data_IF_933412160210
#
_entry.id   IF_933412160210
#
_cell.length_a   1.000
_cell.length_b   1.000
_cell.length_c   1.000
_cell.angle_alpha   90.00
_cell.angle_beta   90.00
_cell.angle_gamma   90.00
#
_symmetry.space_group_name_H-M   'P 1'
#
loop_
_entity.id
_entity.type
_entity.pdbx_description
1 polymer ?
#
# COMPACT_ATOMS: atom_id res chain seq x y z
N UNK A 1 12.23 -55.43 -2.21
CA UNK A 1 13.29 -55.28 -0.83
C UNK A 1 13.17 -53.99 -0.48
N UNK A 2 12.26 -53.64 0.28
CA UNK A 2 12.65 -53.64 2.35
C UNK A 2 13.09 -52.34 2.22
N UNK A 3 13.00 -51.21 2.93
CA UNK A 3 12.48 -51.09 4.38
C UNK A 3 11.78 -50.30 5.11
N UNK A 4 10.65 -49.95 5.07
CA UNK A 4 9.95 -49.94 6.93
C UNK A 4 10.76 -48.73 7.74
N UNK A 5 10.28 -47.95 8.06
CA UNK A 5 9.93 -47.18 8.86
C UNK A 5 10.33 -46.53 9.52
N UNK A 6 9.95 -45.04 10.05
CA UNK A 6 9.91 -44.81 11.23
C UNK A 6 8.89 -43.38 11.57
N UNK A 7 7.79 -43.69 12.06
CA UNK A 7 6.99 -42.09 12.92
C UNK A 7 7.52 -42.10 14.06
N UNK A 8 7.37 -40.35 14.04
CA UNK A 8 7.57 -39.75 15.58
C UNK A 8 6.69 -38.88 15.63
N UNK A 9 5.64 -39.23 16.20
CA UNK A 9 4.55 -38.32 16.82
C UNK A 9 5.16 -37.41 18.31
N UNK A 10 4.42 -36.03 18.42
CA UNK A 10 5.18 -35.90 19.81
C UNK A 10 3.99 -34.82 20.01
N UNK A 11 4.15 -34.28 21.54
CA UNK A 11 2.60 -34.15 21.54
C UNK A 11 1.72 -33.00 22.04
N UNK A 12 0.34 -32.67 21.84
CA UNK A 12 -0.71 -31.98 22.51
C UNK A 12 -0.09 -31.32 24.09
N UNK A 13 -0.31 -29.86 23.96
CA UNK A 13 0.13 -29.84 25.19
C UNK A 13 -1.60 -28.65 25.12
N UNK A 14 -2.45 -29.23 25.65
CA UNK A 14 -3.17 -28.76 26.46
C UNK A 14 -3.23 -28.09 28.16
N UNK A 15 -3.27 -26.85 27.89
CA UNK A 15 -3.38 -26.68 29.45
C UNK A 15 -3.87 -25.14 29.58
N UNK A 16 -4.87 -24.82 30.29
CA UNK A 16 -5.23 -23.72 30.84
C UNK A 16 -6.46 -23.08 30.69
N UNK A 17 -7.40 -23.63 31.02
CA UNK A 17 -8.80 -22.64 32.01
C UNK A 17 -7.82 -21.47 32.69
N UNK A 18 -8.32 -20.37 32.56
CA UNK A 18 -9.44 -19.63 33.81
C UNK A 18 -10.43 -18.58 33.05
N UNK A 19 -10.99 -18.38 33.46
CA UNK A 19 -12.31 -17.76 33.40
C UNK A 19 -12.27 -16.86 34.91
N UNK A 20 -12.47 -15.74 35.18
CA UNK A 20 -13.30 -15.36 36.15
C UNK A 20 -14.36 -14.70 35.38
N UNK A 21 -15.35 -15.74 36.52
CA UNK A 21 -16.83 -14.83 36.68
C UNK A 21 -17.03 -13.59 37.16
N UNK A 22 -17.90 -12.67 36.28
CA UNK A 22 -19.45 -11.76 36.97
C UNK A 22 -18.89 -10.91 37.90
N UNK A 23 -19.00 -9.45 37.58
CA UNK A 23 -19.09 -8.49 38.93
C UNK A 23 -20.80 -8.16 38.81
N UNK A 24 -21.34 -8.47 38.96
CA UNK A 24 -22.99 -8.03 39.03
C UNK A 24 -22.91 -6.42 39.62
N UNK A 25 -23.21 -5.22 39.07
CA UNK A 25 -23.93 -4.18 39.98
C UNK A 25 -24.87 -3.36 39.28
N UNK A 26 -26.09 -4.04 39.65
CA UNK A 26 -27.01 -3.19 40.52
C UNK A 26 -27.34 -1.89 39.79
N UNK A 27 -28.77 -2.36 38.79
CA UNK A 27 -29.73 -1.40 38.76
C UNK A 27 -30.59 -0.78 40.28
N UNK A 28 -30.29 0.70 39.82
CA UNK A 28 -31.57 1.50 40.60
C UNK A 28 -31.74 2.84 40.41
N UNK A 29 -32.77 3.81 40.80
CA UNK A 29 -33.64 3.96 40.12
C UNK A 29 -33.91 4.96 38.75
N UNK A 30 -35.27 5.09 38.31
CA UNK A 30 -36.06 6.03 37.77
C UNK A 30 -36.55 7.26 38.27
N UNK A 31 -36.34 8.90 38.42
CA UNK A 31 -37.04 9.45 38.54
C UNK A 31 -37.91 10.09 37.52
N UNK A 32 -38.92 10.06 37.05
CA UNK A 32 -40.06 10.62 36.21
C UNK A 32 -40.00 12.02 36.73
N UNK A 33 -39.68 12.79 36.12
CA UNK A 33 -40.54 14.62 36.02
C UNK A 33 -40.80 14.56 34.26
N UNK A 34 -41.73 14.72 34.30
CA UNK A 34 -42.53 15.12 33.26
C UNK A 34 -43.14 16.67 33.09
N UNK A 35 -42.16 17.04 32.18
CA UNK A 35 -42.83 18.45 31.67
C UNK A 35 -42.09 18.71 30.20
N UNK A 36 -43.53 18.97 29.10
CA UNK A 36 -43.44 19.13 28.06
C UNK A 36 -44.41 20.51 27.55
N UNK A 37 -43.83 21.54 27.07
CA UNK A 37 -44.59 21.63 25.75
C UNK A 37 -43.33 22.42 25.47
N UNK A 38 -42.79 22.05 23.92
CA UNK A 38 -42.78 21.67 22.47
C UNK A 38 -42.16 22.64 21.68
N UNK A 39 -42.25 22.66 20.46
CA UNK A 39 -41.27 22.23 19.25
C UNK A 39 -40.26 23.31 18.73
N UNK A 40 -38.98 23.65 18.59
CA UNK A 40 -38.19 23.64 17.29
C UNK A 40 -36.63 23.48 17.28
N UNK A 41 -36.37 22.81 16.36
CA UNK A 41 -34.70 22.45 16.38
C UNK A 41 -34.01 21.09 16.77
N UNK A 42 -34.69 20.38 16.13
CA UNK A 42 -34.09 18.94 15.93
C UNK A 42 -32.66 19.37 15.35
N UNK A 43 -31.63 19.57 16.39
CA UNK A 43 -30.19 19.35 16.10
C UNK A 43 -30.24 17.38 16.06
N UNK A 44 -29.83 16.96 14.99
CA UNK A 44 -29.69 15.44 14.96
C UNK A 44 -28.64 15.07 16.08
N UNK A 45 -28.17 14.15 16.58
CA UNK A 45 -27.19 13.36 17.40
C UNK A 45 -25.65 13.74 16.49
N UNK A 46 -25.13 14.67 16.59
CA UNK A 46 -23.93 14.26 16.12
C UNK A 46 -22.78 12.92 16.42
N UNK A 47 -22.99 11.79 15.55
CA UNK A 47 -22.59 10.58 16.05
C UNK A 47 -20.77 11.12 15.80
N UNK A 48 -19.91 11.14 16.74
CA UNK A 48 -18.67 11.29 16.83
C UNK A 48 -18.23 9.48 16.32
N UNK A 49 -18.10 10.06 15.24
CA UNK A 49 -17.62 8.22 14.64
C UNK A 49 -16.12 9.07 15.00
N UNK A 50 -15.23 8.02 15.93
CA UNK A 50 -14.12 8.07 16.03
C UNK A 50 -13.12 7.84 15.21
N UNK A 51 -12.16 9.23 14.64
CA UNK A 51 -11.37 8.99 13.44
C UNK A 51 -10.03 8.50 13.96
N UNK A 52 -9.74 7.32 13.05
CA UNK A 52 -8.29 6.46 13.28
C UNK A 52 -7.34 7.46 13.19
N UNK A 53 -6.44 7.06 14.00
CA UNK A 53 -4.97 7.96 14.23
C UNK A 53 -4.01 7.50 12.74
N UNK A 54 -3.08 8.16 12.11
CA UNK A 54 -2.46 7.54 10.93
C UNK A 54 -1.73 6.06 11.17
N UNK A 55 -1.19 6.29 12.40
CA UNK A 55 -0.49 4.71 13.15
C UNK A 55 -1.81 3.49 12.63
N UNK A 56 -2.94 3.65 13.31
CA UNK A 56 -3.59 2.81 13.40
C UNK A 56 -4.31 2.93 12.16
N UNK A 57 -4.20 3.64 11.26
CA UNK A 57 -4.58 3.13 9.49
C UNK A 57 -3.43 2.44 8.96
N UNK A 58 -1.93 2.67 9.51
CA UNK A 58 -1.10 1.85 8.63
C UNK A 58 -1.30 0.50 9.73
N UNK A 59 -1.07 0.25 10.57
CA UNK A 59 -1.65 -1.21 11.15
C UNK A 59 -3.04 -1.91 10.67
N UNK A 60 -3.79 -0.98 10.65
CA UNK A 60 -5.12 -1.87 9.91
C UNK A 60 -4.45 -2.35 8.36
N UNK A 61 -4.46 -1.41 7.46
CA UNK A 61 -4.02 -1.66 6.02
C UNK A 61 -3.04 -2.75 5.94
N UNK A 62 -1.89 -2.88 7.00
CA UNK A 62 -1.07 -4.18 6.65
C UNK A 62 -1.56 -5.35 7.25
N UNK A 63 -2.56 -5.28 8.02
CA UNK A 63 -3.82 -6.56 7.76
C UNK A 63 -4.48 -7.15 7.14
N UNK A 64 -5.21 -5.96 6.42
CA UNK A 64 -5.92 -6.01 5.25
C UNK A 64 -5.07 -6.32 3.97
N UNK A 65 -3.72 -5.95 3.76
CA UNK A 65 -3.02 -6.50 2.71
C UNK A 65 -2.87 -8.22 3.08
N UNK A 66 -2.42 -8.36 4.08
CA UNK A 66 -2.51 -10.33 4.70
C UNK A 66 -3.48 -10.71 4.54
N UNK A 67 -4.84 -10.32 4.82
CA UNK A 67 -5.83 -10.89 4.81
C UNK A 67 -6.20 -11.22 3.27
N UNK A 68 -5.93 -10.19 2.11
CA UNK A 68 -6.19 -10.11 0.80
C UNK A 68 -5.99 -10.68 0.02
N UNK A 69 -4.36 -11.31 0.56
CA UNK A 69 -3.49 -12.01 -0.33
C UNK A 69 -3.57 -13.82 0.21
N UNK A 70 -3.80 -13.46 1.52
CA UNK A 70 -4.50 -15.09 1.92
C UNK A 70 -5.92 -15.45 1.29
N UNK A 71 -6.97 -14.49 1.06
CA UNK A 71 -8.31 -15.10 0.71
C UNK A 71 -8.21 -14.61 -0.62
N UNK A 72 -8.13 -13.49 -1.22
CA UNK A 72 -8.10 -13.11 -2.42
C UNK A 72 -9.71 -12.30 -2.91
N UNK A 73 -10.37 -11.67 -1.65
CA UNK A 73 -11.52 -11.21 -1.99
C UNK A 73 -11.28 -9.85 -2.20
N UNK A 74 -11.17 -8.77 -2.99
CA UNK A 74 -10.64 -7.54 -3.42
C UNK A 74 -12.07 -6.73 -2.76
N UNK A 75 -13.28 -7.24 -2.63
CA UNK A 75 -14.49 -6.29 -2.53
C UNK A 75 -14.55 -5.92 -0.92
N UNK A 76 -13.94 -7.01 -0.16
CA UNK A 76 -13.94 -6.90 1.32
C UNK A 76 -12.36 -6.47 1.40
N UNK A 77 -11.27 -6.39 1.13
CA UNK A 77 -10.23 -5.46 1.35
C UNK A 77 -10.44 -3.97 0.72
N UNK A 78 -11.48 -3.67 -0.68
CA UNK A 78 -11.93 -2.61 -0.90
C UNK A 78 -12.23 -1.69 -0.02
N UNK A 79 -14.07 -2.39 0.80
CA UNK A 79 -14.58 -1.78 1.90
C UNK A 79 -13.75 -1.18 2.55
N UNK A 80 -12.97 -2.35 3.71
CA UNK A 80 -11.56 -1.88 4.51
C UNK A 80 -10.70 -0.66 4.19
N UNK A 81 -10.70 -0.86 3.17
CA UNK A 81 -9.45 0.42 2.90
C UNK A 81 -10.19 1.72 2.61
N UNK A 82 -11.50 1.98 2.08
CA UNK A 82 -12.86 2.85 2.43
C UNK A 82 -12.70 3.04 3.63
N UNK A 83 -12.82 2.28 4.71
CA UNK A 83 -13.49 2.30 6.28
C UNK A 83 -11.93 3.07 6.86
N UNK A 84 -11.01 2.67 6.49
CA UNK A 84 -9.87 3.68 6.41
C UNK A 84 -9.70 4.97 6.07
N UNK A 85 -10.00 5.07 5.44
CA UNK A 85 -9.53 6.89 4.59
C UNK A 85 -10.68 7.26 5.45
N UNK A 86 -12.08 7.09 5.47
CA UNK A 86 -13.32 7.61 6.00
C UNK A 86 -13.24 9.28 5.04
N UNK A 87 -13.60 8.82 4.21
CA UNK A 87 -13.77 10.03 3.05
C UNK A 87 -14.91 10.80 3.63
N UNK A 88 -14.67 12.20 3.61
CA UNK A 88 -15.60 13.60 3.99
C UNK A 88 -15.17 13.51 5.22
N UNK A 89 -14.03 13.02 5.88
CA UNK A 89 -13.60 12.90 7.12
C UNK A 89 -12.51 14.12 7.34
N UNK A 90 -12.15 15.13 8.31
CA UNK A 90 -10.99 15.67 8.31
C UNK A 90 -9.77 14.97 8.67
N UNK A 91 -8.68 15.15 7.65
CA UNK A 91 -7.47 14.23 7.13
C UNK A 91 -7.72 13.23 6.62
N UNK A 92 -8.66 12.71 5.67
CA UNK A 92 -8.79 11.82 4.44
C UNK A 92 -7.50 12.19 3.71
N UNK A 93 -6.70 13.02 3.73
CA UNK A 93 -5.95 12.91 2.69
C UNK A 93 -4.35 12.48 3.00
N UNK A 94 -4.50 12.76 4.31
CA UNK A 94 -3.09 12.01 5.39
C UNK A 94 -3.70 10.93 5.07
N UNK A 95 -4.59 10.60 5.88
CA UNK A 95 -4.82 8.96 5.99
C UNK A 95 -4.62 8.17 4.70
N UNK A 96 -5.52 8.53 3.39
CA UNK A 96 -4.84 8.37 1.76
C UNK A 96 -3.72 7.54 1.77
N UNK A 97 -2.77 8.93 1.78
CA UNK A 97 -1.81 8.96 1.46
C UNK A 97 -0.93 8.03 2.36
N UNK A 98 -1.37 7.50 4.00
CA UNK A 98 -0.66 6.74 5.13
C UNK A 98 -1.48 5.47 4.20
N UNK A 99 -2.56 5.55 3.88
CA UNK A 99 -2.90 3.84 3.13
C UNK A 99 -1.90 3.21 2.09
N UNK A 100 -1.64 4.26 1.38
CA UNK A 100 -1.39 3.90 -0.18
C UNK A 100 0.37 3.85 -0.25
N UNK A 101 1.12 4.54 0.78
CA UNK A 101 2.22 4.50 1.17
C UNK A 101 3.02 3.03 1.93
N UNK A 102 1.44 2.71 2.49
CA UNK A 102 1.89 1.51 3.64
C UNK A 102 1.99 0.61 2.68
N UNK A 103 1.32 0.51 1.96
CA UNK A 103 0.83 -1.15 0.54
C UNK A 103 1.98 -0.78 0.20
N UNK A 104 2.54 0.26 -0.46
CA UNK A 104 3.02 0.18 -1.19
C UNK A 104 4.79 -0.84 -0.60
N UNK A 105 5.36 0.14 0.45
CA UNK A 105 6.11 -0.74 1.37
C UNK A 105 5.74 -1.98 1.74
N UNK A 106 4.80 -2.59 1.66
CA UNK A 106 4.30 -4.26 2.11
C UNK A 106 4.18 -4.60 0.66
N UNK A 107 4.17 -4.17 -0.05
CA UNK A 107 4.40 -5.37 -1.35
C UNK A 107 5.58 -4.72 -1.91
N UNK A 108 6.26 -4.23 -1.83
CA UNK A 108 8.13 -4.48 -2.43
C UNK A 108 8.47 -5.60 -1.05
N UNK A 109 8.38 -5.22 -0.29
CA UNK A 109 8.36 -6.91 0.59
C UNK A 109 8.17 -8.54 0.80
N UNK A 110 6.97 -8.40 -0.23
CA UNK A 110 5.84 -9.19 -0.83
C UNK A 110 6.42 -10.35 -1.63
N UNK A 111 5.91 -11.56 -1.88
CA UNK A 111 6.25 -12.23 -2.85
C UNK A 111 5.72 -12.56 -4.36
N UNK A 112 6.56 -12.49 -5.51
CA UNK A 112 6.22 -12.32 -6.43
C UNK A 112 5.31 -12.62 -7.26
N UNK A 113 4.37 -13.75 -6.38
CA UNK A 113 2.71 -13.74 -6.94
C UNK A 113 1.62 -13.29 -6.40
N UNK A 114 2.27 -12.60 -5.36
CA UNK A 114 1.20 -11.77 -4.90
C UNK A 114 0.94 -9.91 -5.49
N UNK A 115 1.78 -9.97 -6.22
CA UNK A 115 1.63 -8.62 -6.84
C UNK A 115 0.57 -8.50 -7.84
N UNK A 116 0.16 -9.72 -8.69
CA UNK A 116 -1.11 -10.02 -9.57
C UNK A 116 -2.33 -8.92 -8.57
N UNK A 117 -2.13 -9.65 -7.53
CA UNK A 117 -3.61 -9.72 -6.85
C UNK A 117 -3.73 -8.24 -6.12
N UNK A 118 -1.91 -7.44 -5.82
CA UNK A 118 -2.24 -6.21 -5.44
C UNK A 118 -2.66 -5.57 -6.43
N UNK A 119 -1.90 -5.78 -7.62
CA UNK A 119 -2.90 -4.48 -9.28
C UNK A 119 -4.11 -4.93 -9.05
N UNK A 120 -4.79 -5.96 -9.06
CA UNK A 120 -5.96 -6.28 -9.04
C UNK A 120 -6.63 -5.28 -7.90
N UNK A 121 -6.09 -5.32 -7.14
CA UNK A 121 -6.93 -4.45 -5.64
C UNK A 121 -6.65 -2.60 -5.99
N UNK A 122 -5.22 -2.13 -6.92
CA UNK A 122 -4.66 -1.22 -6.78
C UNK A 122 -5.75 -0.72 -8.06
N UNK A 123 -6.34 -1.11 -8.69
CA UNK A 123 -7.19 -0.56 -10.14
C UNK A 123 -8.56 -0.06 -9.54
N UNK A 124 -8.75 -0.98 -8.70
CA UNK A 124 -10.17 -0.97 -7.92
C UNK A 124 -10.08 0.47 -6.48
N UNK A 125 -8.93 0.46 -6.37
CA UNK A 125 -8.67 1.66 -5.83
C UNK A 125 -8.26 2.88 -6.00
N UNK A 126 -7.82 2.95 -7.04
CA UNK A 126 -6.96 4.33 -7.76
C UNK A 126 -7.80 5.43 -8.18
N UNK A 127 -9.42 5.19 -8.85
CA UNK A 127 -10.47 5.98 -9.42
C UNK A 127 -11.23 6.66 -8.03
N UNK A 128 -10.75 6.18 -6.49
CA UNK A 128 -11.60 6.77 -5.74
C UNK A 128 -10.62 7.34 -4.46
N UNK A 129 -9.31 7.62 -4.99
CA UNK A 129 -8.38 8.08 -4.11
C UNK A 129 -8.27 9.85 -4.60
N UNK A 130 -8.01 10.88 -3.75
CA UNK A 130 -8.10 12.36 -4.58
C UNK A 130 -6.32 11.88 -5.64
N UNK A 131 -6.19 12.57 -6.52
CA UNK A 131 -5.61 12.51 -7.46
C UNK A 131 -3.75 12.45 -6.79
N UNK A 132 -3.82 13.53 -5.77
CA UNK A 132 -2.42 13.82 -5.28
C UNK A 132 -2.22 12.87 -4.53
N UNK A 133 -2.82 11.71 -4.14
CA UNK A 133 -2.24 10.54 -3.64
C UNK A 133 -1.35 9.82 -3.58
N UNK A 134 -1.14 9.40 -4.63
CA UNK A 134 -0.30 8.33 -5.57
C UNK A 134 0.84 9.06 -5.45
N UNK A 135 1.13 10.64 -6.16
CA UNK A 135 2.40 10.55 -6.26
C UNK A 135 3.18 11.47 -4.64
N UNK A 136 2.35 11.59 -3.57
CA UNK A 136 2.40 11.88 -2.58
C UNK A 136 3.37 10.51 -1.67
N UNK A 137 2.18 9.55 -2.22
CA UNK A 137 2.71 8.37 -1.37
C UNK A 137 3.84 7.42 -1.82
N UNK A 138 4.19 7.69 -3.08
CA UNK A 138 5.55 7.38 -3.59
C UNK A 138 6.88 8.02 -3.24
N UNK A 139 6.69 8.88 -2.28
CA UNK A 139 8.13 10.07 -2.28
C UNK A 139 8.64 8.40 -1.43
N UNK A 140 8.77 8.33 -0.45
CA UNK A 140 9.22 7.69 0.72
C UNK A 140 9.15 5.98 0.19
N UNK A 141 8.69 5.39 -0.41
CA UNK A 141 8.91 4.38 -1.26
C UNK A 141 9.96 4.59 -2.16
N UNK A 142 10.30 5.54 -2.95
CA UNK A 142 11.34 5.83 -3.62
C UNK A 142 12.76 6.24 -2.85
N UNK A 143 12.15 7.25 -1.61
CA UNK A 143 13.69 7.64 -1.13
C UNK A 143 14.15 6.77 -0.77
N UNK A 144 13.62 5.63 -0.20
CA UNK A 144 14.07 4.73 1.41
C UNK A 144 14.54 3.17 -0.01
N UNK A 145 14.25 3.62 -1.17
CA UNK A 145 14.74 1.65 -2.23
C UNK A 145 15.48 0.97 -1.58
N UNK A 146 16.67 2.16 -2.11
CA UNK A 146 17.98 0.89 -1.76
C UNK A 146 18.28 0.74 0.07
N UNK A 147 17.66 1.31 1.03
CA UNK A 147 17.84 0.55 2.15
C UNK A 147 17.14 -0.28 2.57
N UNK A 148 15.38 -0.69 1.72
CA UNK A 148 14.74 -1.68 1.43
C UNK A 148 15.12 -2.82 0.76
N UNK A 149 15.79 -2.47 -0.01
CA UNK A 149 16.52 -3.75 -1.35
C UNK A 149 17.45 -4.51 -0.81
N UNK A 150 18.17 -4.02 0.42
CA UNK A 150 18.87 -4.67 1.55
C UNK A 150 18.21 -5.61 1.89
N UNK A 151 16.84 -5.39 2.62
CA UNK A 151 15.93 -6.12 3.18
C UNK A 151 15.07 -7.55 2.27
N UNK A 152 15.18 -6.74 1.19
CA UNK A 152 13.92 -7.40 0.03
C UNK A 152 15.04 -7.26 -1.28
N UNK A 153 15.27 -8.22 -1.61
CA UNK A 153 16.02 -8.18 -3.01
C UNK A 153 14.69 -7.72 -4.25
N UNK A 154 13.96 -7.92 -3.89
CA UNK A 154 12.64 -7.62 -5.17
C UNK A 154 12.06 -6.48 -5.31
N UNK A 155 12.53 -5.79 -4.34
CA UNK A 155 11.81 -4.34 -3.93
C UNK A 155 11.95 -3.73 -4.93
N UNK A 156 13.10 -3.10 -5.21
CA UNK A 156 13.30 -2.27 -6.54
C UNK A 156 12.77 -2.81 -7.95
N UNK A 157 12.07 -4.42 -8.15
CA UNK A 157 11.72 -4.48 -9.25
C UNK A 157 10.23 -4.55 -9.28
N UNK A 158 9.37 -4.76 -7.98
CA UNK A 158 7.92 -4.62 -7.30
C UNK A 158 7.78 -3.20 -7.28
N UNK A 159 8.37 -1.86 -6.58
CA UNK A 159 8.70 -0.77 -7.33
C UNK A 159 8.10 -0.62 -8.50
N UNK A 160 9.27 -0.93 -9.11
CA UNK A 160 9.45 -0.70 -10.84
C UNK A 160 8.00 -1.06 -11.33
N UNK A 161 7.26 -2.31 -11.39
CA UNK A 161 6.33 -2.90 -11.63
C UNK A 161 4.97 -2.17 -11.29
N UNK A 162 4.81 -1.82 -10.06
CA UNK A 162 3.49 -1.06 -9.15
C UNK A 162 3.95 0.78 -9.97
N UNK A 163 4.99 1.21 -10.28
CA UNK A 163 4.83 2.75 -11.06
C UNK A 163 4.45 2.34 -12.33
N UNK A 164 5.11 1.55 -12.91
CA UNK A 164 4.51 1.17 -14.64
C UNK A 164 3.47 0.62 -14.55
N UNK A 165 2.58 -0.10 -13.83
CA UNK A 165 1.29 0.06 -13.55
C UNK A 165 0.09 1.30 -13.59
N UNK A 166 1.01 1.87 -12.45
CA UNK A 166 0.21 2.72 -11.95
C UNK A 166 0.27 4.43 -13.53
N UNK A 167 1.43 4.61 -14.22
CA UNK A 167 1.47 5.13 -15.51
C UNK A 167 0.28 3.89 -16.19
N UNK A 168 0.65 3.21 -16.53
CA UNK A 168 -0.61 2.48 -17.25
C UNK A 168 -2.15 2.62 -16.79
N UNK A 169 -2.29 2.92 -16.04
CA UNK A 169 -3.69 3.80 -15.73
C UNK A 169 -3.67 5.00 -15.78
N UNK A 170 -2.92 5.57 -16.33
CA UNK A 170 -2.87 6.96 -16.39
C UNK A 170 -3.01 8.14 -14.93
N UNK A 171 -2.48 7.76 -14.17
CA UNK A 171 -2.50 8.39 -12.53
C UNK A 171 -1.63 9.00 -12.33
N UNK A 172 -0.32 8.60 -12.87
CA UNK A 172 1.26 9.00 -13.04
C UNK A 172 1.40 9.33 -14.36
N UNK A 173 2.41 10.18 -14.66
CA UNK A 173 3.53 9.61 -15.91
C UNK A 173 4.79 9.86 -15.69
N UNK A 174 5.20 9.14 -16.30
CA UNK A 174 6.81 8.76 -16.09
C UNK A 174 8.04 10.30 -15.80
N UNK A 175 7.74 11.00 -15.87
CA UNK A 175 8.31 12.66 -15.36
C UNK A 175 8.18 12.71 -13.81
N UNK A 176 7.12 11.84 -13.34
CA UNK A 176 7.39 11.73 -11.72
C UNK A 176 8.78 11.30 -11.17
N UNK A 177 9.58 10.30 -11.93
CA UNK A 177 10.70 9.84 -11.37
C UNK A 177 11.66 11.41 -11.89
N UNK A 178 11.33 12.44 -12.22
CA UNK A 178 12.36 13.50 -12.11
C UNK A 178 12.46 14.70 -11.50
N UNK A 179 10.82 15.09 -11.75
CA UNK A 179 10.13 16.65 -11.04
C UNK A 179 9.93 16.12 -9.82
N UNK A 180 9.36 15.07 -9.64
CA UNK A 180 8.58 14.72 -8.31
C UNK A 180 9.50 13.67 -7.41
N UNK A 181 10.32 12.87 -8.07
CA UNK A 181 11.49 12.22 -7.19
C UNK A 181 12.20 12.82 -5.81
N UNK A 182 12.57 12.20 -5.05
CA UNK A 182 13.41 12.14 -4.06
C UNK A 182 14.95 12.66 -4.53
N UNK A 183 15.72 14.32 -4.20
CA UNK A 183 17.13 13.87 -4.41
C UNK A 183 18.18 12.40 -4.65
N UNK A 184 17.70 12.04 -3.24
CA UNK A 184 18.98 10.94 -3.20
C UNK A 184 18.08 10.05 -4.29
N UNK A 185 17.22 9.80 -4.91
CA UNK A 185 16.81 8.79 -5.74
C UNK A 185 17.75 8.72 -6.83
N UNK A 186 17.65 10.12 -7.53
CA UNK A 186 17.53 10.65 -8.30
C UNK A 186 19.69 10.31 -8.71
N UNK A 187 20.07 10.90 -7.55
CA UNK A 187 21.64 11.22 -7.43
C UNK A 187 22.27 9.27 -7.73
N UNK A 188 22.01 8.42 -6.27
CA UNK A 188 22.55 7.31 -5.69
C UNK A 188 21.69 6.11 -6.27
N UNK A 189 20.56 6.12 -6.76
CA UNK A 189 19.65 5.20 -6.29
C UNK A 189 19.74 4.49 -8.08
N UNK A 190 20.35 4.34 -8.48
CA UNK A 190 20.39 3.81 -10.59
C UNK A 190 19.13 4.48 -11.15
N UNK A 191 18.56 5.88 -10.61
CA UNK A 191 18.02 6.33 -11.16
C UNK A 191 16.87 6.36 -12.77
N UNK A 192 18.55 5.99 -13.68
CA UNK A 192 17.74 5.62 -15.27
C UNK A 192 17.62 3.80 -15.35
N UNK A 193 18.36 3.13 -14.74
CA UNK A 193 17.92 1.41 -14.23
C UNK A 193 16.71 1.64 -13.98
N UNK A 194 16.41 2.12 -12.79
CA UNK A 194 14.94 1.70 -12.35
C UNK A 194 13.92 2.38 -13.71
N UNK A 195 13.78 3.83 -14.34
CA UNK A 195 13.25 4.17 -15.28
C UNK A 195 13.04 3.16 -16.51
N UNK A 196 14.23 2.30 -16.51
CA UNK A 196 14.52 1.22 -17.51
C UNK A 196 13.50 0.10 -16.96
N UNK A 197 13.85 -0.32 -15.70
CA UNK A 197 12.73 -1.26 -15.62
C UNK A 197 11.14 -1.10 -15.47
N UNK A 198 10.67 0.56 -15.30
CA UNK A 198 9.00 0.92 -14.76
C UNK A 198 8.98 0.85 -16.71
N UNK A 199 10.15 0.91 -17.83
CA UNK A 199 9.34 0.80 -19.00
C UNK A 199 8.73 -0.25 -19.83
N UNK A 200 10.16 -1.62 -19.01
CA UNK A 200 9.69 -2.83 -19.71
C UNK A 200 8.67 -3.51 -18.82
N UNK A 201 8.07 -2.73 -17.29
CA UNK A 201 7.04 -3.53 -17.07
C UNK A 201 6.20 -3.21 -17.57
N UNK A 202 5.38 -2.06 -18.03
CA UNK A 202 4.60 -1.55 -18.98
C UNK A 202 4.44 -2.41 -20.30
N UNK A 203 3.68 -3.59 -20.63
CA UNK A 203 3.88 -4.81 -21.13
C UNK A 203 2.81 -4.43 -22.75
N UNK A 204 2.43 -3.43 -22.80
CA UNK A 204 1.29 -3.24 -23.93
C UNK A 204 1.88 -1.18 -24.64
N UNK A 205 3.25 -1.38 -24.28
CA UNK A 205 3.28 0.19 -24.56
C UNK A 205 4.88 0.24 -24.74
N UNK A 206 5.43 0.59 -25.71
CA UNK A 206 6.55 1.20 -26.10
C UNK A 206 7.15 2.11 -25.92
N UNK A 207 8.22 2.52 -25.62
CA UNK A 207 8.57 4.24 -25.04
C UNK A 207 8.62 4.82 -26.21
N UNK A 208 7.73 6.14 -25.46
CA UNK A 208 8.00 7.12 -26.26
C UNK A 208 9.28 7.85 -26.39
N UNK A 209 9.32 8.88 -26.89
CA UNK A 209 10.73 9.89 -27.16
C UNK A 209 10.96 10.72 -25.72
N UNK A 210 9.79 11.24 -25.23
CA UNK A 210 9.55 11.49 -24.08
C UNK A 210 10.44 10.55 -22.45
N UNK A 211 9.56 9.51 -22.85
CA UNK A 211 10.28 8.36 -21.89
C UNK A 211 11.79 8.31 -22.10
N UNK A 212 12.22 8.08 -23.20
CA UNK A 212 13.53 8.15 -23.59
C UNK A 212 14.12 9.26 -23.44
N UNK A 213 14.01 10.28 -23.32
CA UNK A 213 14.49 11.37 -22.40
C UNK A 213 14.50 11.85 -21.35
N UNK A 214 13.39 11.08 -20.64
CA UNK A 214 13.31 10.76 -18.69
C UNK A 214 14.46 10.22 -18.75
N UNK A 215 14.92 8.54 -18.62
CA UNK A 215 15.64 7.90 -18.72
C UNK A 215 17.09 8.74 -18.86
N UNK A 216 17.82 9.53 -20.32
CA UNK A 216 18.74 10.22 -20.21
C UNK A 216 18.91 11.21 -19.17
N UNK A 217 18.10 11.88 -18.65
CA UNK A 217 18.15 13.01 -18.41
C UNK A 217 18.82 12.18 -16.50
N UNK A 218 17.90 10.76 -16.26
CA UNK A 218 18.40 10.27 -15.37
C UNK A 218 19.70 9.06 -14.83
N UNK A 219 20.50 9.53 -16.04
CA UNK A 219 21.77 8.68 -16.25
C UNK A 219 22.95 9.58 -15.50
N UNK A 220 23.56 8.62 -14.75
CA UNK A 220 24.86 9.23 -13.53
C UNK A 220 26.17 9.00 -14.33
N UNK A 221 27.26 9.14 -14.23
CA UNK A 221 28.61 8.65 -14.83
C UNK A 221 28.57 7.45 -14.40
N UNK A 222 27.84 6.35 -12.97
CA UNK A 222 27.76 5.11 -12.79
C UNK A 222 26.86 4.30 -14.56
N UNK A 223 26.35 4.59 -14.97
CA UNK A 223 25.90 4.62 -16.35
C UNK A 223 26.90 4.22 -17.16
N UNK A 224 27.29 4.75 -17.36
CA UNK A 224 28.64 4.83 -18.73
C UNK A 224 28.08 5.50 -20.08
N UNK A 225 28.59 5.02 -20.79
CA UNK A 225 28.36 6.09 -22.42
C UNK A 225 27.03 5.02 -23.03
N UNK A 226 26.42 4.15 -22.18
CA UNK A 226 25.47 3.19 -22.83
C UNK A 226 24.44 4.26 -23.38
N UNK A 227 23.56 4.71 -24.43
CA UNK A 227 22.56 5.02 -24.72
C UNK A 227 21.56 5.14 -23.80
N UNK A 228 20.34 6.13 -23.68
CA UNK A 228 19.13 5.29 -23.14
C UNK A 228 18.29 4.01 -23.91
N UNK A 229 18.37 3.73 -24.98
CA UNK A 229 17.47 2.97 -25.84
C UNK A 229 18.81 1.78 -25.26
N UNK A 230 20.06 1.34 -25.45
CA UNK A 230 20.75 0.21 -25.07
C UNK A 230 19.86 -0.21 -23.23
N UNK A 231 19.99 0.75 -22.64
CA UNK A 231 19.55 0.79 -21.20
C UNK A 231 18.31 -0.26 -21.18
N UNK A 232 17.33 0.43 -21.84
CA UNK A 232 16.14 0.22 -21.86
C UNK A 232 16.58 -1.14 -22.86
N UNK A 233 16.69 -1.61 -23.77
CA UNK A 233 16.53 -3.29 -24.51
C UNK A 233 17.63 -3.75 -23.19
N UNK A 234 18.54 -3.76 -22.30
CA UNK A 234 19.25 -4.50 -21.54
C UNK A 234 18.50 -5.09 -20.40
N UNK A 235 17.67 -3.62 -19.68
CA UNK A 235 16.80 -4.26 -18.84
C UNK A 235 16.06 -5.60 -18.55
N UNK A 236 15.76 -5.89 -17.34
CA UNK A 236 16.01 -6.94 -17.25
C UNK A 236 14.75 -6.90 -15.55
N UNK A 237 13.50 -7.58 -15.26
CA UNK A 237 12.38 -7.48 -14.52
C UNK A 237 12.86 -8.21 -13.43
#
# INVERSE_FOLDING_TARGET
GSSLSNMASLPFNAKGMRQPMMKRSQSQPISLSSDIPSPAGGSKPKVTVAVKTLDECKKKMKSTLKEFFFVGDTKDAMLNIQDLIMADHEGSDAREKQIMQTAFFFVMEAKKGDLPKFFTLLRECVPKLAPATIPNALQDPLEFLNDIELDAPLARSHLAQIVGELITLNVIQMDILTKNSPDYFREESKAATFACKVLKSMKDRDPTPEDIAIVESLKTEKDGDATAQELIAAAVL
#
